data_IF_164685156825
#
_entry.id   IF_164685156825
#
_cell.length_a   1.000
_cell.length_b   1.000
_cell.length_c   1.000
_cell.angle_alpha   90.00
_cell.angle_beta   90.00
_cell.angle_gamma   90.00
#
_symmetry.space_group_name_H-M   'P 1'
#
loop_
_entity.id
_entity.type
_entity.pdbx_description
1 polymer ?
#
# COMPACT_ATOMS: atom_id res chain seq x y z
N UNK A 1 12.87 -27.91 7.69
CA UNK A 1 11.35 -27.37 7.93
C UNK A 1 11.10 -26.10 7.82
N UNK A 2 10.67 -25.73 6.94
CA UNK A 2 9.94 -24.11 6.99
C UNK A 2 9.38 -23.41 8.04
N UNK A 3 10.21 -23.17 9.12
CA UNK A 3 9.59 -22.64 10.19
C UNK A 3 9.25 -20.76 10.18
N UNK A 4 7.76 -21.06 10.18
CA UNK A 4 7.06 -19.43 10.46
C UNK A 4 7.12 -18.90 11.40
N UNK A 5 7.41 -17.16 10.68
CA UNK A 5 7.92 -16.32 11.52
C UNK A 5 6.79 -15.42 12.10
N UNK A 6 6.83 -14.77 13.26
CA UNK A 6 5.66 -13.91 13.63
C UNK A 6 5.84 -12.75 12.45
N UNK A 7 4.40 -12.29 11.97
CA UNK A 7 5.11 -11.00 11.34
C UNK A 7 5.19 -9.75 12.32
N UNK A 8 4.76 -9.70 13.67
CA UNK A 8 4.19 -8.94 14.69
C UNK A 8 5.67 -8.76 15.68
N UNK A 9 6.15 -9.87 15.84
CA UNK A 9 7.31 -9.74 16.54
C UNK A 9 8.68 -10.67 16.02
N UNK A 10 8.67 -10.84 14.85
CA UNK A 10 9.64 -11.01 13.46
C UNK A 10 10.07 -12.19 14.06
N UNK A 11 10.33 -13.19 15.63
CA UNK A 11 10.61 -13.99 16.42
C UNK A 11 9.79 -15.60 15.57
N UNK A 12 10.46 -16.30 15.97
CA UNK A 12 9.95 -18.51 15.47
C UNK A 12 9.29 -18.63 16.68
N UNK A 13 8.78 -18.09 17.87
CA UNK A 13 7.99 -18.65 18.75
C UNK A 13 6.91 -19.06 18.71
N UNK A 14 6.14 -19.74 17.47
CA UNK A 14 4.89 -19.95 17.44
C UNK A 14 4.53 -21.24 17.71
N UNK A 15 3.13 -21.96 18.36
CA UNK A 15 2.57 -22.56 18.23
C UNK A 15 0.88 -22.86 17.60
N UNK A 16 1.07 -24.35 16.65
CA UNK A 16 -0.53 -24.35 16.50
C UNK A 16 -1.85 -24.33 17.24
N UNK A 17 -2.80 -23.53 16.79
CA UNK A 17 -3.26 -23.26 17.72
C UNK A 17 -4.80 -23.08 17.01
N UNK A 18 -5.62 -24.51 17.06
CA UNK A 18 -6.95 -24.91 16.30
C UNK A 18 -7.15 -24.72 14.70
N UNK A 19 -8.03 -25.22 14.36
CA UNK A 19 -8.71 -24.74 12.75
C UNK A 19 -9.69 -24.27 12.70
N UNK A 20 -9.45 -23.00 11.76
CA UNK A 20 -10.53 -21.88 11.65
C UNK A 20 -11.35 -22.06 10.27
N UNK A 21 -12.42 -22.63 9.78
CA UNK A 21 -12.84 -22.04 8.30
C UNK A 21 -12.31 -23.10 7.47
N UNK A 22 -11.46 -24.25 7.96
CA UNK A 22 -10.93 -24.83 7.06
C UNK A 22 -9.09 -24.40 6.89
N UNK A 23 -8.66 -23.53 7.52
CA UNK A 23 -7.34 -22.82 7.60
C UNK A 23 -6.87 -23.34 9.15
N UNK A 24 -5.47 -23.78 9.31
CA UNK A 24 -4.55 -23.60 9.99
C UNK A 24 -4.46 -22.41 10.98
N UNK A 25 -4.50 -22.36 12.05
CA UNK A 25 -4.50 -20.82 12.83
C UNK A 25 -3.42 -21.12 14.09
N UNK A 26 -2.43 -19.95 14.10
CA UNK A 26 -0.96 -19.92 14.73
C UNK A 26 -1.15 -19.17 15.88
N UNK A 27 -0.73 -19.19 16.86
CA UNK A 27 -0.34 -18.33 18.13
C UNK A 27 0.68 -17.77 18.11
N UNK A 28 1.68 -16.75 18.24
CA UNK A 28 2.79 -16.31 19.18
C UNK A 28 2.70 -16.59 20.25
N UNK A 29 4.09 -17.07 20.77
CA UNK A 29 3.95 -17.24 22.68
C UNK A 29 4.78 -16.02 22.55
N UNK A 30 5.58 -15.27 22.14
CA UNK A 30 6.29 -14.01 22.79
C UNK A 30 5.18 -12.64 22.36
N UNK A 31 4.05 -12.81 21.86
CA UNK A 31 3.37 -11.32 21.59
C UNK A 31 1.94 -11.87 22.06
N UNK A 32 1.69 -13.09 21.80
CA UNK A 32 0.31 -13.86 22.20
C UNK A 32 -0.94 -13.49 21.20
N UNK A 33 -0.29 -12.29 19.99
CA UNK A 33 -0.83 -12.45 18.49
C UNK A 33 -1.12 -13.75 17.75
N UNK A 34 -2.34 -13.70 17.41
CA UNK A 34 -3.34 -15.30 16.62
C UNK A 34 -3.24 -14.66 15.07
N UNK A 35 -2.70 -15.66 14.43
CA UNK A 35 -2.59 -15.67 12.61
C UNK A 35 -3.03 -16.86 11.76
N UNK A 36 -3.34 -16.69 11.19
CA UNK A 36 -3.27 -17.74 9.63
C UNK A 36 -2.38 -18.23 9.22
N UNK A 37 -1.87 -19.17 9.09
CA UNK A 37 -1.05 -19.70 7.97
C UNK A 37 -1.67 -19.56 6.46
N UNK A 38 -0.96 -18.45 5.56
CA UNK A 38 -1.46 -19.23 4.45
C UNK A 38 -0.40 -17.99 3.57
N UNK A 39 -0.36 -17.91 2.45
CA UNK A 39 0.74 -17.31 1.44
C UNK A 39 -0.46 -15.94 1.43
N UNK A 40 -0.05 -14.19 1.72
CA UNK A 40 -0.76 -13.22 1.55
C UNK A 40 -0.83 -13.09 0.11
N UNK A 41 -1.70 -12.69 -0.40
CA UNK A 41 -1.53 -12.38 -1.78
C UNK A 41 -0.82 -10.97 -1.90
N UNK A 42 0.12 -10.71 -2.71
CA UNK A 42 0.80 -9.71 -2.75
C UNK A 42 0.06 -8.35 -3.69
N UNK A 43 -0.49 -7.09 -2.82
CA UNK A 43 -0.75 -6.30 -4.14
C UNK A 43 0.20 -6.25 -5.61
N UNK A 44 1.39 -5.71 -5.48
CA UNK A 44 2.08 -5.64 -6.80
C UNK A 44 1.72 -6.94 -7.74
N UNK A 45 1.90 -7.97 -7.48
CA UNK A 45 2.07 -9.20 -8.53
C UNK A 45 0.66 -9.12 -8.93
N UNK A 46 -0.56 -8.45 -8.24
CA UNK A 46 -1.90 -8.76 -8.77
C UNK A 46 -2.15 -6.91 -9.74
N UNK A 47 -1.20 -6.10 -9.43
CA UNK A 47 -1.80 -5.34 -10.05
C UNK A 47 -1.17 -4.99 -11.76
N UNK A 48 -0.25 -5.37 -11.89
CA UNK A 48 0.36 -5.64 -13.06
C UNK A 48 -0.97 -6.59 -14.49
N UNK A 49 -1.12 -7.67 -13.95
CA UNK A 49 -2.54 -8.44 -15.07
C UNK A 49 -3.58 -7.22 -14.72
N UNK A 50 -3.89 -6.50 -14.07
CA UNK A 50 -5.38 -5.63 -13.70
C UNK A 50 -4.98 -4.40 -14.56
N UNK A 51 -4.11 -3.68 -14.67
CA UNK A 51 -3.67 -2.69 -15.03
C UNK A 51 -2.97 -2.50 -16.86
N UNK A 52 -2.32 -4.01 -16.99
CA UNK A 52 -1.77 -4.08 -18.25
C UNK A 52 -2.97 -5.18 -19.02
N UNK A 53 -3.19 -6.48 -18.82
CA UNK A 53 -4.27 -7.37 -19.20
C UNK A 53 -5.72 -7.12 -19.32
N UNK A 54 -5.96 -5.56 -18.25
CA UNK A 54 -7.28 -5.50 -18.79
C UNK A 54 -8.54 -6.23 -17.80
N UNK A 55 -7.64 -7.87 -16.73
CA UNK A 55 -8.66 -8.75 -16.24
C UNK A 55 -9.55 -7.99 -15.51
N UNK A 56 -10.82 -9.02 -15.40
CA UNK A 56 -11.95 -8.82 -14.80
C UNK A 56 -11.66 -9.24 -13.47
N UNK A 57 -12.36 -8.24 -12.32
CA UNK A 57 -12.51 -8.90 -10.90
C UNK A 57 -12.55 -10.16 -10.50
N UNK A 58 -13.77 -11.07 -11.61
CA UNK A 58 -14.28 -12.44 -11.50
C UNK A 58 -12.86 -13.00 -11.89
N UNK A 59 -12.31 -12.74 -13.12
CA UNK A 59 -11.42 -13.35 -13.61
C UNK A 59 -10.13 -13.87 -12.79
N UNK A 60 -9.62 -12.86 -12.37
CA UNK A 60 -8.69 -12.66 -10.93
C UNK A 60 -9.08 -13.48 -9.62
N UNK A 61 -10.15 -13.37 -9.34
CA UNK A 61 -10.82 -13.62 -7.90
C UNK A 61 -10.68 -15.67 -8.39
N UNK A 62 -11.01 -16.19 -9.69
CA UNK A 62 -11.19 -17.29 -9.98
C UNK A 62 -9.83 -17.84 -9.86
N UNK A 63 -8.55 -17.04 -10.42
CA UNK A 63 -7.20 -17.29 -10.67
C UNK A 63 -6.78 -17.21 -9.26
N UNK A 64 -6.96 -16.78 -8.65
CA UNK A 64 -6.14 -16.42 -7.09
C UNK A 64 -7.10 -17.11 -6.20
N UNK A 65 -8.22 -17.57 -5.81
CA UNK A 65 -9.23 -17.97 -5.46
C UNK A 65 -9.60 -17.60 -3.91
N UNK A 66 -9.92 -16.26 -4.66
CA UNK A 66 -9.87 -15.23 -3.54
C UNK A 66 -11.52 -14.63 -4.01
N UNK A 67 -12.41 -13.72 -3.07
CA UNK A 67 -13.28 -13.22 -3.15
C UNK A 67 -13.71 -12.11 -4.47
N UNK A 68 -13.80 -11.88 -5.13
CA UNK A 68 -14.05 -10.28 -5.59
C UNK A 68 -14.28 -9.39 -4.88
N UNK A 69 -14.65 -9.15 -3.34
CA UNK A 69 -14.52 -8.23 -2.60
C UNK A 69 -12.94 -8.26 -1.96
N UNK A 70 -12.06 -9.03 -1.77
CA UNK A 70 -10.78 -8.88 -1.01
C UNK A 70 -10.06 -8.34 -2.66
N UNK A 71 -10.14 -9.24 -3.91
CA UNK A 71 -9.72 -8.36 -5.15
C UNK A 71 -9.51 -7.10 -4.90
N UNK A 72 -10.60 -6.21 -5.07
CA UNK A 72 -11.01 -5.09 -4.89
C UNK A 72 -10.04 -4.04 -3.94
N UNK A 73 -10.08 -4.56 -2.65
CA UNK A 73 -9.42 -3.87 -1.43
C UNK A 73 -7.83 -3.97 -1.96
N UNK A 74 -7.21 -5.19 -2.50
CA UNK A 74 -6.29 -5.40 -3.08
C UNK A 74 -5.30 -4.26 -4.00
N UNK A 75 -6.21 -4.38 -4.64
CA UNK A 75 -6.39 -3.19 -6.17
C UNK A 75 -6.43 -1.80 -5.79
N UNK A 76 -7.34 -1.11 -4.65
CA UNK A 76 -7.37 -0.20 -3.78
C UNK A 76 -5.92 0.07 -3.49
N UNK A 77 -5.61 -0.71 -2.27
CA UNK A 77 -4.00 -0.35 -1.81
C UNK A 77 -3.13 -0.47 -2.73
N UNK A 78 -2.67 -1.10 -3.46
CA UNK A 78 -1.88 -1.18 -4.76
C UNK A 78 -1.55 0.33 -5.71
N UNK A 79 -3.06 0.99 -6.35
CA UNK A 79 -3.08 2.00 -6.79
C UNK A 79 -3.13 3.01 -5.27
N UNK A 80 -2.94 3.10 -4.48
CA UNK A 80 -2.74 4.05 -3.28
C UNK A 80 -0.89 3.89 -3.19
N UNK A 81 -0.48 3.12 -3.65
CA UNK A 81 1.15 2.76 -3.63
C UNK A 81 1.65 3.06 -4.59
N UNK A 82 0.90 2.88 -5.63
CA UNK A 82 1.43 3.76 -7.29
C UNK A 82 1.25 5.51 -7.06
N UNK A 83 0.20 5.59 -6.38
CA UNK A 83 0.36 7.02 -6.19
C UNK A 83 1.28 7.83 -5.23
N UNK A 84 1.22 7.04 -4.26
CA UNK A 84 2.58 7.92 -3.42
C UNK A 84 3.52 7.82 -4.16
N UNK A 85 4.25 6.65 -4.40
CA UNK A 85 5.70 6.58 -5.39
C UNK A 85 5.81 7.33 -6.61
N UNK A 86 4.65 7.49 -7.15
CA UNK A 86 4.54 8.76 -8.29
C UNK A 86 5.19 9.86 -7.60
N UNK A 87 4.58 10.33 -6.58
CA UNK A 87 4.96 11.23 -6.04
C UNK A 87 6.26 11.26 -4.94
N UNK A 88 6.36 10.39 -4.79
CA UNK A 88 8.11 10.72 -4.12
C UNK A 88 8.99 10.58 -5.39
N UNK A 89 8.47 9.98 -6.65
CA UNK A 89 9.68 10.10 -7.72
C UNK A 89 9.57 11.86 -8.00
N UNK A 90 8.26 12.20 -8.50
CA UNK A 90 8.21 13.67 -8.21
C UNK A 90 8.32 14.91 -7.68
N UNK A 91 8.86 14.42 -6.45
CA UNK A 91 9.85 15.01 -5.14
C UNK A 91 10.99 14.90 -5.20
N UNK A 92 11.26 13.71 -5.65
CA UNK A 92 12.87 14.08 -6.09
C UNK A 92 13.21 14.26 -7.38
N UNK A 93 12.91 14.19 -8.07
CA UNK A 93 12.78 15.04 -9.18
C UNK A 93 13.19 17.05 -9.11
N UNK A 94 11.85 16.80 -8.58
CA UNK A 94 12.25 18.38 -8.37
C UNK A 94 13.18 18.64 -7.40
N UNK A 95 14.12 17.91 -6.50
CA UNK A 95 15.04 18.54 -5.37
C UNK A 95 16.60 18.05 -6.21
N UNK A 96 16.58 17.75 -7.38
CA UNK A 96 17.65 17.84 -8.34
C UNK A 96 18.44 18.17 -9.31
N UNK A 97 16.98 19.22 -9.77
CA UNK A 97 16.76 19.98 -11.08
C UNK A 97 16.81 21.56 -10.32
N UNK A 98 17.76 21.84 -9.96
CA UNK A 98 18.72 23.14 -9.47
C UNK A 98 19.64 23.71 -8.94
N UNK A 99 21.03 23.36 -9.52
CA UNK A 99 21.26 25.03 -8.91
C UNK A 99 22.28 25.56 -10.48
N UNK A 100 21.74 26.28 -10.85
CA UNK A 100 22.47 27.92 -11.23
C UNK A 100 21.64 28.91 -12.01
N UNK A 101 21.10 29.69 -10.95
CA UNK A 101 20.69 30.91 -11.56
C UNK A 101 20.66 31.38 -9.97
N UNK A 102 21.49 31.84 -9.33
CA UNK A 102 21.90 32.99 -7.89
C UNK A 102 22.27 33.94 -9.15
N UNK A 103 21.45 34.70 -9.50
CA UNK A 103 21.62 36.44 -9.03
C UNK A 103 20.54 36.79 -9.78
N UNK A 104 19.52 37.36 -9.12
CA UNK A 104 19.15 38.87 -9.77
C UNK A 104 17.90 38.89 -8.64
N UNK A 105 17.71 39.25 -7.35
CA UNK A 105 17.17 40.12 -6.69
C UNK A 105 15.77 40.60 -7.42
N UNK A 106 14.80 40.22 -6.84
CA UNK A 106 13.54 40.70 -7.33
C UNK A 106 12.61 40.68 -5.89
N UNK A 107 12.32 41.51 -5.36
CA UNK A 107 11.38 42.24 -4.14
C UNK A 107 9.99 41.65 -4.25
N UNK A 108 9.63 40.38 -3.87
CA UNK A 108 8.24 39.85 -3.41
C UNK A 108 7.78 40.57 -2.32
N UNK A 109 6.92 41.73 -2.45
CA UNK A 109 6.12 41.95 -1.00
C UNK A 109 5.18 41.60 -1.48
N UNK A 110 4.47 40.88 -0.58
CA UNK A 110 3.08 39.91 -0.40
C UNK A 110 2.35 41.18 0.01
N UNK A 111 1.34 41.53 -1.00
CA UNK A 111 0.14 42.29 -0.11
C UNK A 111 -1.30 41.43 -1.25
N UNK A 112 -1.59 40.45 -0.64
CA UNK A 112 -3.27 39.55 -0.79
C UNK A 112 -4.19 40.67 -0.51
N UNK A 113 -4.79 41.60 -0.95
CA UNK A 113 -5.56 42.02 -1.08
C UNK A 113 -7.24 40.77 -0.75
N UNK A 114 -7.20 41.01 0.90
CA UNK A 114 -8.50 40.55 1.02
C UNK A 114 -10.41 41.41 1.03
N UNK A 115 -10.64 40.85 -0.20
CA UNK A 115 -11.66 41.00 -0.83
C UNK A 115 -12.94 40.15 -0.43
N UNK A 116 -13.81 40.70 0.45
CA UNK A 116 -14.78 40.44 1.27
C UNK A 116 -15.99 39.94 -0.04
N UNK A 117 -16.66 38.75 0.15
CA UNK A 117 -17.96 38.93 -1.17
C UNK A 117 -19.06 38.58 0.55
N UNK A 118 -20.22 39.07 0.44
CA UNK A 118 -21.39 38.65 1.72
C UNK A 118 -22.08 37.71 0.74
N UNK A 119 -22.54 37.30 1.95
CA UNK A 119 -23.57 36.08 1.27
C UNK A 119 -24.92 36.71 1.34
N UNK A 120 -25.99 36.54 0.21
CA UNK A 120 -27.42 35.75 0.38
C UNK A 120 -27.87 35.15 0.18
#
# INVERSE_FOLDING_TARGET
MNTKKCFFAAQIQIKKNATRDGKQRYKCTACNKRFSGGSKLDPDTLWQPYSVGKQTDTQLAGQYGCSIKTIRRHLAKAATQATCATLQVAAANLMWISPILAASGALWSSTTSVANAPWQ
#
